data_IF_740235607107
#
_entry.id   IF_740235607107
#
_cell.length_a   1.000
_cell.length_b   1.000
_cell.length_c   1.000
_cell.angle_alpha   90.00
_cell.angle_beta   90.00
_cell.angle_gamma   90.00
#
_symmetry.space_group_name_H-M   'P 1'
#
loop_
_entity.id
_entity.type
_entity.pdbx_description
1 polymer ?
#
# COMPACT_ATOMS: atom_id res chain seq x y z
N UNK A 1 9.13 9.77 1.58
CA UNK A 1 8.71 9.38 0.50
C UNK A 1 7.31 10.15 0.28
N UNK A 2 6.69 10.27 -0.50
CA UNK A 2 5.58 11.03 -0.85
C UNK A 2 4.51 10.20 -1.72
N UNK A 3 3.24 10.50 -1.19
CA UNK A 3 1.82 10.12 -1.78
C UNK A 3 0.93 10.92 -2.32
N UNK A 4 1.03 10.81 -3.71
CA UNK A 4 -0.11 11.79 -4.57
C UNK A 4 -0.93 10.92 -4.87
N UNK A 5 -2.44 11.29 -4.19
CA UNK A 5 -3.81 10.45 -4.47
C UNK A 5 -4.57 10.96 -5.40
N UNK A 6 -4.80 10.75 -6.45
CA UNK A 6 -5.94 11.89 -7.67
C UNK A 6 -6.82 11.17 -7.26
N UNK A 7 -7.80 11.53 -7.06
CA UNK A 7 -9.19 11.14 -6.28
C UNK A 7 -10.72 12.76 -6.76
N UNK A 8 -11.75 11.91 -6.42
CA UNK A 8 -12.55 12.57 -6.40
C UNK A 8 -13.42 12.87 -4.76
N UNK A 9 -12.87 12.33 -3.74
CA UNK A 9 -13.15 12.62 -2.57
C UNK A 9 -11.40 13.08 -1.52
N UNK A 10 -11.16 13.79 -1.68
CA UNK A 10 -9.91 14.00 -1.23
C UNK A 10 -9.81 14.07 0.54
N UNK A 11 -11.22 14.82 0.99
CA UNK A 11 -11.24 14.87 2.55
C UNK A 11 -11.28 13.11 2.89
N UNK A 12 -11.84 12.04 2.19
CA UNK A 12 -11.68 10.89 2.84
C UNK A 12 -10.50 10.35 2.73
N UNK A 13 -9.61 10.89 2.00
CA UNK A 13 -8.26 10.09 2.29
C UNK A 13 -7.39 10.82 3.20
N UNK A 14 -7.30 12.61 3.67
CA UNK A 14 -6.40 12.98 4.24
C UNK A 14 -7.23 12.80 5.60
N UNK A 15 -8.46 12.87 5.95
CA UNK A 15 -9.26 12.52 7.40
C UNK A 15 -8.86 11.06 7.70
N UNK A 16 -8.19 10.13 6.76
CA UNK A 16 -8.14 8.92 7.23
C UNK A 16 -6.29 8.90 7.26
N UNK A 17 -5.78 9.25 6.50
CA UNK A 17 -4.45 8.90 6.29
C UNK A 17 -3.33 10.23 7.84
N UNK A 18 -4.01 11.16 8.12
CA UNK A 18 -3.97 12.02 9.33
C UNK A 18 -4.11 11.85 10.34
N UNK A 19 -4.60 10.35 10.80
CA UNK A 19 -4.83 9.92 12.13
C UNK A 19 -3.64 8.46 12.39
N UNK A 20 -3.69 8.32 13.89
CA UNK A 20 -2.71 7.10 14.24
C UNK A 20 -1.45 7.38 13.83
N UNK A 21 -0.74 6.15 13.68
CA UNK A 21 0.72 6.28 12.75
C UNK A 21 1.04 6.68 12.10
N UNK A 22 0.17 6.79 11.07
CA UNK A 22 0.68 7.69 9.72
C UNK A 22 0.44 8.80 9.83
N UNK A 23 -0.74 9.79 10.69
CA UNK A 23 -0.84 11.27 11.11
C UNK A 23 0.70 11.57 11.33
N UNK A 24 1.30 10.57 12.54
CA UNK A 24 2.26 11.22 13.73
C UNK A 24 3.93 10.86 12.43
N UNK A 25 3.44 10.52 11.79
CA UNK A 25 4.70 9.91 10.62
C UNK A 25 4.93 11.27 9.56
N UNK A 26 3.57 11.94 9.34
CA UNK A 26 4.00 13.31 8.39
C UNK A 26 4.17 14.20 9.49
N UNK A 27 3.67 14.27 9.92
CA UNK A 27 4.20 15.50 11.36
C UNK A 27 5.28 15.22 11.71
N UNK A 28 6.38 14.13 11.71
CA UNK A 28 7.68 14.00 12.01
C UNK A 28 8.62 14.44 10.13
N UNK A 29 7.49 14.30 8.93
CA UNK A 29 8.06 13.82 8.08
C UNK A 29 9.08 12.99 7.35
N UNK A 30 8.58 11.96 8.14
CA UNK A 30 8.82 10.48 7.39
C UNK A 30 8.48 10.36 6.20
N UNK A 31 7.18 10.96 6.49
CA UNK A 31 6.38 10.32 5.32
C UNK A 31 5.48 12.10 4.57
N UNK A 32 5.42 12.04 3.58
CA UNK A 32 3.90 13.34 3.02
C UNK A 32 2.62 12.40 2.19
N UNK A 33 1.84 12.92 2.29
CA UNK A 33 0.43 12.73 1.29
C UNK A 33 -0.32 13.63 0.89
N UNK A 34 -0.73 13.86 -0.25
CA UNK A 34 -1.29 14.67 -0.74
C UNK A 34 -2.99 14.06 -1.52
N UNK A 35 -4.37 14.68 -1.55
CA UNK A 35 -5.06 14.02 -2.09
C UNK A 35 -5.71 15.19 -2.91
N UNK A 36 -5.19 14.96 -4.44
CA UNK A 36 -5.63 16.11 -5.54
C UNK A 36 -6.97 15.71 -6.17
N UNK A 37 -7.45 16.27 -6.22
CA UNK A 37 -9.35 16.82 -6.90
C UNK A 37 -8.97 16.52 -8.04
N UNK A 38 -9.28 15.83 -9.03
CA UNK A 38 -9.60 15.40 -10.10
C UNK A 38 -10.52 16.60 -11.08
N UNK A 39 -11.72 17.32 -10.04
CA UNK A 39 -12.34 18.03 -10.53
C UNK A 39 -12.09 19.16 -10.51
N UNK A 40 -10.78 19.52 -10.05
CA UNK A 40 -9.62 20.99 -10.09
C UNK A 40 -9.42 21.31 -12.11
N UNK A 41 -9.37 20.09 -12.12
CA UNK A 41 -8.66 20.13 -13.95
C UNK A 41 -9.92 19.54 -15.12
N UNK A 42 -11.04 19.73 -14.27
CA UNK A 42 -11.78 20.24 -15.99
C UNK A 42 -12.24 21.69 -16.41
N UNK A 43 -12.21 21.98 -17.31
CA UNK A 43 -12.84 22.93 -18.28
C UNK A 43 -14.13 22.88 -18.24
N UNK A 44 -15.61 21.92 -17.54
CA UNK A 44 -16.82 22.05 -17.47
C UNK A 44 -16.87 23.49 -16.13
N UNK A 45 -18.37 24.12 -16.31
CA UNK A 45 -18.26 24.98 -15.60
C UNK A 45 -18.84 24.53 -14.51
N UNK A 46 -19.46 23.12 -14.10
CA UNK A 46 -20.21 22.78 -13.40
C UNK A 46 -19.43 21.21 -12.84
N UNK A 47 -18.05 21.57 -13.18
CA UNK A 47 -17.00 20.71 -12.59
C UNK A 47 -17.25 18.83 -12.76
N UNK A 48 -17.85 18.94 -14.18
CA UNK A 48 -18.54 17.48 -14.48
C UNK A 48 -16.78 16.50 -15.00
N UNK A 49 -16.91 15.77 -14.48
CA UNK A 49 -15.35 14.90 -14.64
C UNK A 49 -15.92 13.53 -15.68
N UNK A 50 -17.12 13.20 -15.25
CA UNK A 50 -17.55 12.52 -16.00
C UNK A 50 -18.79 12.22 -17.26
N UNK A 51 -18.89 10.86 -17.98
CA UNK A 51 -20.31 10.98 -19.25
C UNK A 51 -19.99 9.57 -19.42
N UNK A 52 -21.66 9.77 -20.41
CA UNK A 52 -21.91 8.10 -20.52
C UNK A 52 -20.70 7.14 -21.63
N UNK A 53 -20.76 6.08 -21.30
CA UNK A 53 -20.13 5.14 -21.90
C UNK A 53 -20.34 5.30 -23.27
N UNK A 54 -19.55 4.87 -24.50
CA UNK A 54 -20.03 4.61 -25.62
C UNK A 54 -20.19 2.91 -26.03
N UNK A 55 -21.10 2.91 -26.59
CA UNK A 55 -21.65 1.30 -26.67
C UNK A 55 -22.95 0.95 -25.85
N UNK A 56 -23.05 2.30 -25.15
CA UNK A 56 -24.55 1.89 -23.88
C UNK A 56 -23.67 1.19 -23.02
N UNK A 57 -25.28 1.35 -21.84
CA UNK A 57 -25.17 0.68 -20.80
C UNK A 57 -25.42 1.51 -19.40
N UNK A 58 -25.34 1.26 -18.09
CA UNK A 58 -25.72 1.50 -17.12
C UNK A 58 -24.52 2.26 -16.55
N UNK A 59 -24.67 3.36 -15.96
CA UNK A 59 -23.60 4.55 -15.28
C UNK A 59 -22.87 5.43 -15.81
N UNK A 60 -21.85 5.74 -15.75
CA UNK A 60 -21.15 6.89 -16.21
C UNK A 60 -19.35 6.76 -16.14
N UNK A 61 -18.74 7.47 -16.75
CA UNK A 61 -17.37 6.84 -16.83
C UNK A 61 -16.77 7.75 -16.95
N UNK A 62 -15.38 7.83 -15.95
CA UNK A 62 -15.07 9.52 -15.73
C UNK A 62 -13.80 9.82 -16.78
N UNK A 63 -13.82 10.69 -17.48
CA UNK A 63 -13.32 11.68 -18.63
C UNK A 63 -12.06 11.38 -18.55
N UNK A 64 -11.16 11.45 -20.01
CA UNK A 64 -10.11 11.18 -19.83
C UNK A 64 -9.40 12.28 -19.66
N UNK A 65 -9.89 13.69 -20.06
CA UNK A 65 -8.58 14.66 -20.14
C UNK A 65 -8.88 15.41 -18.76
N UNK A 66 -9.58 15.49 -18.25
CA UNK A 66 -9.55 15.63 -15.87
C UNK A 66 -8.56 14.78 -15.65
N UNK A 67 -8.53 13.76 -16.18
CA UNK A 67 -7.47 12.59 -15.30
C UNK A 67 -6.30 13.07 -15.79
N UNK A 68 -6.26 13.12 -16.76
CA UNK A 68 -4.94 13.52 -17.61
C UNK A 68 -4.31 14.67 -17.30
N UNK A 69 -5.07 15.57 -17.34
CA UNK A 69 -4.07 16.96 -16.93
C UNK A 69 -4.06 16.97 -15.32
N UNK A 70 -5.09 16.20 -14.70
CA UNK A 70 -4.27 16.10 -12.99
C UNK A 70 -3.28 15.40 -12.86
N UNK A 71 -3.23 14.22 -13.63
CA UNK A 71 -1.73 13.16 -13.16
C UNK A 71 -0.68 14.11 -13.70
N UNK A 72 -0.53 14.71 -15.21
CA UNK A 72 0.42 15.74 -15.66
C UNK A 72 0.59 16.61 -14.90
N UNK A 73 0.20 17.36 -14.28
CA UNK A 73 -0.07 18.23 -13.08
C UNK A 73 1.17 18.16 -12.17
N UNK A 74 1.00 16.91 -11.25
CA UNK A 74 1.06 16.05 -10.50
C UNK A 74 2.62 15.42 -10.92
N UNK A 75 3.07 14.91 -12.00
CA UNK A 75 4.37 14.68 -12.74
C UNK A 75 4.99 15.57 -12.66
N UNK A 76 4.83 16.89 -13.19
CA UNK A 76 5.50 18.22 -13.33
C UNK A 76 5.74 18.58 -12.06
N UNK A 77 4.86 18.48 -11.14
CA UNK A 77 5.32 18.97 -10.07
C UNK A 77 6.75 18.24 -9.04
N UNK A 78 6.20 16.76 -9.39
CA UNK A 78 7.40 16.13 -9.00
C UNK A 78 8.70 16.23 -9.43
N UNK A 79 9.00 16.08 -10.94
CA UNK A 79 9.72 16.74 -11.55
C UNK A 79 10.33 17.91 -11.08
N UNK A 80 10.02 18.61 -11.43
CA UNK A 80 10.22 20.52 -10.44
C UNK A 80 10.86 19.99 -9.26
N UNK A 81 10.30 19.18 -8.74
CA UNK A 81 10.84 19.28 -7.27
C UNK A 81 11.98 18.63 -7.23
N UNK A 82 12.19 17.48 -7.89
CA UNK A 82 13.37 16.56 -8.26
C UNK A 82 14.62 17.21 -8.58
N UNK A 83 14.14 18.06 -9.92
CA UNK A 83 15.51 18.96 -10.04
C UNK A 83 15.94 20.05 -9.15
N UNK A 84 15.26 20.70 -8.22
CA UNK A 84 15.71 21.43 -7.30
C UNK A 84 16.27 21.04 -6.28
N UNK A 85 16.53 19.75 -5.88
CA UNK A 85 17.10 19.22 -5.28
C UNK A 85 18.26 18.79 -5.55
N UNK A 86 19.10 19.18 -6.56
CA UNK A 86 20.10 19.04 -7.32
C UNK A 86 20.70 17.39 -7.39
N UNK A 87 19.71 16.55 -7.73
CA UNK A 87 20.47 15.24 -7.71
C UNK A 87 21.37 14.84 -8.49
N UNK A 88 22.90 14.65 -7.43
CA UNK A 88 24.00 14.67 -8.35
C UNK A 88 24.19 12.78 -8.70
N UNK A 89 22.93 11.99 -9.12
CA UNK A 89 22.72 10.82 -8.91
C UNK A 89 23.21 10.89 -10.54
N UNK A 90 24.40 9.79 -10.88
CA UNK A 90 24.91 9.82 -12.18
C UNK A 90 23.24 9.61 -13.39
N UNK A 91 24.15 9.85 -14.92
CA UNK A 91 22.91 9.70 -15.67
C UNK A 91 22.42 8.18 -16.04
N UNK A 92 21.79 7.69 -15.12
CA UNK A 92 20.98 6.80 -14.82
C UNK A 92 19.63 7.34 -15.58
N UNK A 93 18.81 6.41 -16.76
CA UNK A 93 17.81 6.92 -17.26
C UNK A 93 17.15 7.32 -15.94
N UNK A 94 15.74 8.50 -16.09
CA UNK A 94 14.87 9.44 -15.41
C UNK A 94 13.81 8.54 -14.86
N UNK A 95 14.22 8.14 -13.46
CA UNK A 95 13.38 6.65 -12.87
C UNK A 95 12.16 7.18 -13.21
N UNK A 96 11.02 6.42 -13.45
CA UNK A 96 9.72 6.77 -14.10
C UNK A 96 8.68 6.77 -13.42
N UNK A 97 8.51 7.90 -12.68
CA UNK A 97 7.12 8.02 -11.73
C UNK A 97 5.88 7.10 -11.55
N UNK A 98 5.94 6.17 -10.75
CA UNK A 98 4.61 4.82 -11.18
C UNK A 98 3.46 5.99 -10.69
N UNK A 99 2.34 5.09 -11.51
CA UNK A 99 1.30 5.73 -11.55
C UNK A 99 0.71 4.58 -11.29
N UNK A 100 0.02 4.26 -9.79
CA UNK A 100 -0.91 3.01 -9.79
C UNK A 100 -2.04 3.67 -9.87
N UNK A 101 -3.19 2.30 -11.14
CA UNK A 101 -4.49 2.78 -10.55
C UNK A 101 -4.79 1.54 -9.67
N UNK A 102 -5.92 1.79 -9.03
CA UNK A 102 -6.38 0.94 -8.49
C UNK A 102 -7.69 0.41 -8.56
N UNK A 103 -7.13 -1.01 -9.03
CA UNK A 103 -8.85 -1.76 -9.59
C UNK A 103 -8.69 -2.85 -9.69
N UNK A 104 -9.77 -3.71 -9.49
CA UNK A 104 -9.68 -5.19 -9.73
C UNK A 104 -9.60 -5.77 -10.77
N UNK A 105 -9.03 -5.08 -11.84
CA UNK A 105 -8.40 -5.95 -12.83
C UNK A 105 -6.54 -6.31 -12.37
N UNK A 106 -6.40 -5.46 -11.50
CA UNK A 106 -4.74 -5.45 -11.42
C UNK A 106 -4.43 -6.80 -10.72
N UNK A 107 -2.99 -6.80 -10.49
CA UNK A 107 -2.11 -7.52 -9.81
C UNK A 107 -2.57 -7.59 -8.18
N UNK A 108 -2.55 -8.64 -8.01
CA UNK A 108 -3.34 -9.02 -6.26
C UNK A 108 -2.01 -8.24 -5.46
N UNK A 109 -2.11 -6.98 -4.40
CA UNK A 109 -1.43 -6.63 -3.60
C UNK A 109 -0.93 -7.12 -2.68
N UNK A 110 0.65 -7.25 -1.97
CA UNK A 110 1.00 -8.62 -0.83
C UNK A 110 2.24 -7.53 -0.51
N UNK A 111 2.66 -8.01 0.11
CA UNK A 111 3.91 -7.49 1.42
C UNK A 111 5.26 -7.59 0.13
N UNK A 112 5.48 -8.45 -0.81
CA UNK A 112 5.96 -8.19 -1.50
C UNK A 112 5.79 -7.09 -2.57
N UNK A 113 4.94 -6.57 -3.21
CA UNK A 113 4.67 -5.43 -3.60
C UNK A 113 4.49 -4.04 -2.98
N UNK A 114 4.38 -4.07 -1.58
CA UNK A 114 4.76 -3.30 -0.60
C UNK A 114 6.25 -2.76 -1.00
N UNK A 115 6.89 -3.88 -0.34
CA UNK A 115 8.40 -3.47 -0.33
C UNK A 115 8.95 -2.76 -1.56
N UNK A 116 8.51 -3.75 -2.64
CA UNK A 116 9.05 -2.99 -3.90
C UNK A 116 8.98 -1.47 -4.39
N UNK A 117 7.63 -1.20 -3.62
CA UNK A 117 6.88 0.19 -3.59
C UNK A 117 7.58 1.45 -2.45
N UNK A 118 7.93 0.58 -1.51
CA UNK A 118 8.56 1.45 -0.40
C UNK A 118 10.07 2.34 -0.95
N UNK A 119 10.47 1.39 -2.05
CA UNK A 119 11.97 1.86 -2.87
C UNK A 119 12.04 3.49 -3.71
N UNK A 120 9.98 3.47 -3.58
CA UNK A 120 10.11 4.70 -4.37
C UNK A 120 10.27 6.23 -3.69
N UNK A 121 10.34 6.93 -4.91
CA UNK A 121 10.40 8.43 -3.30
C UNK A 121 9.04 9.35 -3.65
N UNK A 122 8.25 8.88 -4.76
CA UNK A 122 7.23 9.88 -5.41
C UNK A 122 6.21 8.66 -5.67
N UNK A 123 4.80 7.97 -5.26
CA UNK A 123 3.96 7.51 -5.79
C UNK A 123 2.92 8.23 -5.69
N UNK A 124 2.06 8.03 -7.39
CA UNK A 124 0.80 8.41 -7.39
C UNK A 124 -0.13 7.10 -7.78
N UNK A 125 -1.42 7.38 -6.95
CA UNK A 125 -2.24 6.34 -6.41
C UNK A 125 -3.62 7.19 -7.66
N UNK A 126 -4.02 6.74 -8.62
CA UNK A 126 -5.38 6.93 -9.49
C UNK A 126 -6.24 6.18 -8.52
N UNK A 127 -7.02 6.94 -8.04
CA UNK A 127 -8.40 6.45 -7.27
C UNK A 127 -9.72 6.37 -8.63
N UNK A 128 -10.05 5.35 -8.87
CA UNK A 128 -11.31 5.14 -10.25
C UNK A 128 -12.68 5.11 -9.53
N UNK A 129 -13.74 5.99 -10.04
CA UNK A 129 -15.11 5.95 -9.50
C UNK A 129 -16.01 5.65 -10.70
N UNK A 130 -17.39 5.42 -10.63
CA UNK A 130 -18.46 5.35 -11.39
C UNK A 130 -18.23 3.99 -11.76
N UNK A 131 -18.30 3.92 -13.37
CA UNK A 131 -18.14 2.55 -13.95
C UNK A 131 -16.45 2.25 -14.68
N UNK A 132 -15.52 3.09 -13.96
CA UNK A 132 -14.20 2.94 -14.27
C UNK A 132 -13.80 4.97 -14.57
N UNK A 133 -12.69 4.52 -15.65
CA UNK A 133 -11.77 5.53 -15.90
C UNK A 133 -11.78 5.14 -17.70
N UNK A 134 -11.71 6.50 -18.50
CA UNK A 134 -11.57 5.98 -20.15
C UNK A 134 -10.22 5.46 -20.23
N UNK A 135 -10.16 4.51 -21.14
CA UNK A 135 -9.20 3.52 -21.29
C UNK A 135 -8.20 4.00 -22.11
N UNK A 136 -8.37 4.86 -22.64
CA UNK A 136 -7.19 6.04 -23.50
C UNK A 136 -6.25 6.07 -22.20
N UNK A 137 -6.52 7.22 -21.55
CA UNK A 137 -5.47 8.19 -20.40
C UNK A 137 -5.04 7.15 -19.50
N UNK A 138 -5.75 5.87 -19.33
CA UNK A 138 -5.31 4.71 -18.54
C UNK A 138 -4.12 4.42 -19.13
N UNK A 139 -3.96 3.69 -20.91
CA UNK A 139 -3.07 3.55 -21.99
C UNK A 139 -1.96 4.47 -21.86
N UNK A 140 -2.32 5.62 -21.43
CA UNK A 140 -0.84 6.64 -21.84
C UNK A 140 -0.40 6.87 -20.35
N UNK A 141 -0.73 7.09 -19.14
CA UNK A 141 -0.58 7.59 -17.90
C UNK A 141 -0.36 5.80 -16.43
N UNK A 142 -1.16 5.01 -16.71
CA UNK A 142 -1.10 4.14 -15.85
C UNK A 142 0.67 3.25 -15.72
N UNK A 143 1.32 2.75 -15.00
CA UNK A 143 2.42 2.07 -14.98
C UNK A 143 2.09 0.31 -14.65
N UNK A 144 0.63 1.18 -13.28
CA UNK A 144 1.04 -0.32 -12.25
C UNK A 144 -0.86 -0.58 -12.34
N UNK A 145 -1.17 -1.53 -12.43
CA UNK A 145 -2.70 -1.93 -12.06
C UNK A 145 -2.92 -2.85 -11.08
N UNK A 146 -3.02 -2.61 -9.77
CA UNK A 146 -3.29 -2.90 -8.18
C UNK A 146 -4.34 -3.59 -8.16
N UNK A 147 -4.67 -4.79 -7.32
CA UNK A 147 -6.19 -4.65 -7.17
C UNK A 147 -5.64 -5.52 -5.56
N UNK A 148 -6.12 -4.40 -4.21
CA UNK A 148 -6.23 -5.51 -3.55
C UNK A 148 -7.20 -6.81 -2.71
N UNK A 149 -7.75 -7.80 -3.65
CA UNK A 149 -8.82 -8.66 -3.64
C UNK A 149 -9.55 -9.02 -4.89
N UNK A 150 -10.16 -10.15 -4.41
CA UNK A 150 -10.99 -10.49 -5.66
C UNK A 150 -12.73 -9.97 -5.32
N UNK A 151 -12.88 -9.06 -5.14
CA UNK A 151 -14.17 -8.23 -4.82
C UNK A 151 -14.17 -6.29 -5.28
N UNK A 152 -15.64 -6.38 -5.02
CA UNK A 152 -15.67 -4.43 -5.89
C UNK A 152 -15.75 -3.66 -4.77
N UNK A 153 -15.17 -2.57 -4.90
CA UNK A 153 -15.33 -1.46 -3.69
C UNK A 153 -16.39 -0.05 -4.28
N UNK A 154 -16.74 0.72 -4.14
CA UNK A 154 -17.66 1.90 -4.46
C UNK A 154 -16.59 2.97 -5.51
N UNK A 155 -15.28 2.79 -4.50
CA UNK A 155 -14.39 3.48 -5.62
C UNK A 155 -12.86 3.49 -4.66
N UNK A 156 -11.79 3.99 -5.43
CA UNK A 156 -10.40 3.53 -5.11
C UNK A 156 -9.93 4.02 -3.83
N UNK A 157 -10.39 4.79 -3.26
CA UNK A 157 -9.85 5.44 -1.97
C UNK A 157 -9.75 4.66 -1.38
N UNK A 158 -10.10 3.66 -0.55
CA UNK A 158 -10.38 3.05 0.42
C UNK A 158 -8.77 2.05 0.15
N UNK A 159 -9.20 1.18 -1.16
CA UNK A 159 -7.77 0.25 -1.58
C UNK A 159 -6.26 1.14 -1.64
N UNK A 160 -6.58 2.43 -2.32
CA UNK A 160 -5.64 3.18 -1.77
C UNK A 160 -4.65 3.64 -0.61
N UNK A 161 -5.56 4.23 0.84
CA UNK A 161 -5.35 4.15 1.68
C UNK A 161 -4.73 2.55 2.52
N UNK A 162 -5.31 1.54 2.12
CA UNK A 162 -4.68 0.41 2.78
C UNK A 162 -3.10 0.03 2.22
N UNK A 163 -2.66 0.19 0.59
CA UNK A 163 -1.66 0.60 0.16
C UNK A 163 -0.78 1.51 0.86
N UNK A 164 -0.97 2.47 0.80
CA UNK A 164 -0.19 3.33 1.53
C UNK A 164 -0.41 3.27 3.04
N UNK A 165 -1.09 2.65 3.81
CA UNK A 165 -0.85 2.10 5.11
C UNK A 165 0.15 1.13 5.05
N UNK A 166 0.39 0.19 4.51
CA UNK A 166 1.07 -0.97 4.20
C UNK A 166 2.44 -0.91 3.41
N UNK A 167 2.54 0.33 2.44
CA UNK A 167 3.80 0.60 2.36
C UNK A 167 4.54 1.64 2.85
N UNK A 168 3.53 2.68 4.03
CA UNK A 168 4.13 3.54 4.59
C UNK A 168 4.93 3.14 5.81
N UNK A 169 4.88 1.86 6.19
CA UNK A 169 5.34 1.30 7.71
C UNK A 169 6.81 0.23 7.50
N UNK A 170 7.17 0.53 5.93
CA UNK A 170 8.36 0.05 5.72
C UNK A 170 9.22 1.29 5.59
N UNK A 171 8.86 2.35 5.70
CA UNK A 171 9.90 3.83 5.51
C UNK A 171 10.02 3.35 6.92
N UNK A 172 11.35 4.03 6.67
CA UNK A 172 11.99 4.26 8.03
C UNK A 172 11.81 5.48 9.38
N UNK A 173 11.93 4.59 10.69
CA UNK A 173 11.06 5.89 11.29
C UNK A 173 9.36 6.29 11.63
N UNK A 174 8.78 5.58 10.30
CA UNK A 174 7.27 5.12 10.65
C UNK A 174 7.07 4.56 11.70
N UNK A 175 7.68 3.20 12.15
CA UNK A 175 7.31 2.63 13.14
C UNK A 175 8.40 2.71 13.93
N UNK A 176 8.51 3.07 15.51
CA UNK A 176 9.08 2.67 16.58
C UNK A 176 10.22 1.80 16.55
N UNK A 177 10.44 0.67 15.89
CA UNK A 177 10.86 -0.53 16.09
C UNK A 177 11.07 -0.75 14.53
N UNK A 178 12.19 -0.64 14.09
CA UNK A 178 12.27 -1.15 12.89
C UNK A 178 12.69 -3.18 12.69
N UNK A 179 12.87 -3.82 13.90
CA UNK A 179 12.85 -5.37 14.09
C UNK A 179 11.17 -5.98 14.03
N UNK A 180 10.24 -4.68 14.50
CA UNK A 180 8.51 -5.35 14.03
C UNK A 180 8.63 -5.56 12.83
N UNK A 181 9.07 -5.05 11.85
CA UNK A 181 8.78 -5.62 10.51
C UNK A 181 9.01 -6.43 10.16
N UNK A 182 10.33 -6.99 10.65
CA UNK A 182 11.11 -8.39 10.16
C UNK A 182 10.26 -9.72 10.75
N UNK A 183 9.55 -9.37 12.04
CA UNK A 183 8.91 -10.38 12.48
C UNK A 183 7.77 -10.52 12.93
N UNK A 184 6.86 -9.48 11.94
CA UNK A 184 5.40 -9.44 12.04
C UNK A 184 5.12 -11.18 11.01
N UNK A 185 3.76 -11.21 10.40
CA UNK A 185 3.25 -11.81 9.35
C UNK A 185 3.87 -11.71 7.98
N UNK A 186 4.70 -12.64 7.29
CA UNK A 186 4.90 -12.31 5.91
C UNK A 186 6.58 -11.93 5.54
N UNK A 187 6.82 -11.55 6.82
CA UNK A 187 8.48 -10.94 6.68
C UNK A 187 9.09 -12.20 6.46
N UNK A 188 9.11 -13.29 6.90
CA UNK A 188 9.89 -14.84 6.77
C UNK A 188 9.01 -15.94 5.80
N UNK A 189 7.72 -14.83 5.28
CA UNK A 189 6.96 -16.22 4.31
C UNK A 189 5.92 -17.05 5.51
N UNK A 190 6.21 -16.79 6.95
CA UNK A 190 5.25 -17.23 7.42
C UNK A 190 4.37 -15.83 8.52
N UNK A 191 3.11 -16.77 9.04
CA UNK A 191 2.47 -15.94 9.96
C UNK A 191 3.16 -15.69 11.42
N UNK A 192 2.52 -14.33 11.92
CA UNK A 192 3.81 -14.39 13.06
C UNK A 192 3.00 -15.43 14.43
N UNK A 193 3.37 -15.89 15.51
CA UNK A 193 3.06 -16.29 16.31
C UNK A 193 1.92 -15.82 17.39
N UNK A 194 1.86 -16.33 18.52
CA UNK A 194 0.93 -16.11 19.05
C UNK A 194 1.30 -15.25 20.36
N UNK A 195 0.75 -13.76 20.36
CA UNK A 195 1.22 -13.05 21.51
C UNK A 195 0.08 -12.93 22.71
N UNK A 196 0.65 -12.85 24.06
CA UNK A 196 0.21 -12.57 25.07
C UNK A 196 0.20 -11.25 25.81
N UNK A 197 -0.50 -10.86 26.33
CA UNK A 197 -0.28 -9.65 27.60
C UNK A 197 -0.88 -9.84 28.95
N UNK A 198 -0.46 -9.36 29.97
CA UNK A 198 -0.94 -9.01 30.98
C UNK A 198 -2.77 -9.13 31.38
N UNK A 199 -3.17 -10.02 32.21
CA UNK A 199 -2.77 -10.52 32.97
C UNK A 199 -1.72 -12.12 32.80
N UNK A 200 -1.11 -12.96 33.71
CA UNK A 200 -0.97 -13.52 33.41
C UNK A 200 -1.19 -15.23 33.20
N UNK A 201 -2.54 -15.48 33.53
CA UNK A 201 -3.96 -15.92 33.63
C UNK A 201 -5.04 -15.22 33.56
N UNK A 202 -5.82 -15.62 32.70
CA UNK A 202 -7.11 -14.93 31.86
C UNK A 202 -8.24 -16.00 31.83
N UNK A 203 -9.50 -16.15 32.32
CA UNK A 203 -9.87 -17.70 32.44
C UNK A 203 -9.47 -18.54 32.62
N UNK A 204 -8.42 -18.93 32.94
CA UNK A 204 -8.31 -20.44 33.69
C UNK A 204 -7.17 -20.51 32.39
N UNK A 205 -6.83 -19.92 31.61
CA UNK A 205 -6.00 -20.07 30.26
C UNK A 205 -4.58 -19.15 30.82
N UNK A 206 -3.66 -19.87 30.45
CA UNK A 206 -1.54 -19.40 31.41
C UNK A 206 -1.07 -18.73 30.02
N UNK A 207 -0.55 -17.53 29.99
CA UNK A 207 0.58 -17.42 28.69
C UNK A 207 1.49 -18.60 29.38
N UNK A 208 2.37 -19.27 28.13
CA UNK A 208 2.85 -20.09 28.24
C UNK A 208 3.86 -19.97 28.52
N UNK A 209 4.84 -21.15 29.63
CA UNK A 209 6.03 -20.93 31.02
C UNK A 209 7.28 -20.12 30.17
N UNK A 210 7.36 -21.26 28.91
CA UNK A 210 8.68 -20.71 28.11
C UNK A 210 8.33 -18.76 28.03
N UNK A 211 7.54 -18.86 27.89
CA UNK A 211 7.83 -17.09 27.39
C UNK A 211 7.78 -16.41 28.92
N UNK A 212 8.04 -16.77 30.37
CA UNK A 212 8.18 -15.96 31.81
C UNK A 212 9.18 -16.55 31.90
N UNK A 213 10.17 -17.60 31.13
CA UNK A 213 11.96 -18.39 31.65
C UNK A 213 12.58 -17.14 31.57
N UNK A 214 13.01 -16.06 30.98
CA UNK A 214 14.13 -15.77 30.83
C UNK A 214 14.90 -15.89 29.70
N UNK A 215 14.65 -17.42 29.42
CA UNK A 215 15.63 -18.18 28.44
C UNK A 215 15.14 -17.20 26.93
N UNK A 216 16.04 -16.61 26.03
CA UNK A 216 15.99 -16.09 25.27
C UNK A 216 15.87 -16.96 23.79
N UNK A 217 16.60 -17.96 23.92
CA UNK A 217 16.90 -18.58 22.79
C UNK A 217 15.96 -19.53 22.81
N UNK A 218 15.33 -20.35 23.65
CA UNK A 218 14.32 -21.06 23.66
C UNK A 218 12.71 -20.56 23.16
N UNK A 219 12.59 -18.83 23.85
CA UNK A 219 11.92 -18.59 23.65
C UNK A 219 11.54 -18.17 21.88
N UNK A 220 12.33 -17.77 21.35
CA UNK A 220 12.64 -17.70 19.72
C UNK A 220 12.16 -19.36 18.79
N UNK A 221 13.03 -20.18 19.49
CA UNK A 221 12.63 -21.34 19.01
C UNK A 221 11.74 -21.49 19.24
N UNK A 222 10.18 -21.86 19.97
CA UNK A 222 9.59 -21.50 20.30
C UNK A 222 8.39 -20.63 19.53
N UNK A 223 8.15 -19.53 19.40
CA UNK A 223 8.18 -18.46 18.30
C UNK A 223 7.95 -19.03 17.12
N UNK A 224 8.57 -19.25 16.43
CA UNK A 224 9.32 -19.86 15.57
C UNK A 224 8.50 -21.28 15.15
N UNK A 225 8.41 -22.00 15.89
CA UNK A 225 7.34 -23.64 16.31
C UNK A 225 6.02 -22.99 15.21
N UNK A 226 5.54 -22.15 16.83
CA UNK A 226 3.97 -21.42 16.72
C UNK A 226 3.47 -20.99 15.31
N UNK A 227 4.73 -20.02 14.82
CA UNK A 227 4.60 -19.65 13.77
C UNK A 227 4.24 -20.48 12.50
N UNK A 228 5.01 -21.47 12.43
CA UNK A 228 4.89 -22.70 11.68
C UNK A 228 3.88 -23.35 11.95
N UNK A 229 3.39 -23.71 12.96
CA UNK A 229 1.98 -24.59 13.45
C UNK A 229 1.29 -23.32 12.92
N UNK A 230 0.98 -22.43 13.16
CA UNK A 230 -0.23 -21.61 13.14
C UNK A 230 -0.14 -20.75 11.42
N UNK A 231 0.61 -20.86 10.76
CA UNK A 231 0.84 -21.00 9.29
C UNK A 231 0.47 -22.29 8.72
N UNK A 232 0.86 -23.41 8.71
CA UNK A 232 0.35 -24.94 8.06
C UNK A 232 -1.44 -24.84 8.66
N UNK A 233 -2.05 -24.49 10.10
CA UNK A 233 -3.53 -24.45 9.95
C UNK A 233 -4.25 -23.21 9.35
N UNK A 234 -3.91 -21.88 9.11
CA UNK A 234 -4.57 -20.91 8.59
C UNK A 234 -4.18 -20.57 7.06
N UNK A 235 -3.40 -20.76 6.90
CA UNK A 235 -2.72 -20.37 5.60
C UNK A 235 -1.47 -21.35 4.77
N UNK A 236 -2.67 -22.67 4.72
CA UNK A 236 -1.71 -24.23 4.22
C UNK A 236 -1.15 -23.70 2.57
N UNK A 237 -1.43 -22.30 1.91
CA UNK A 237 -0.79 -22.06 0.86
C UNK A 237 0.59 -21.35 1.10
N UNK A 238 0.46 -20.55 1.81
CA UNK A 238 1.62 -19.72 2.77
C UNK A 238 2.70 -20.98 2.91
N UNK A 239 2.46 -22.00 4.25
CA UNK A 239 3.01 -22.80 4.38
C UNK A 239 4.00 -23.71 3.26
N UNK A 240 3.19 -24.07 2.17
CA UNK A 240 4.12 -24.99 1.13
C UNK A 240 4.95 -24.33 0.76
N UNK A 241 4.32 -22.66 0.89
CA UNK A 241 5.52 -21.96 -0.77
C UNK A 241 6.99 -21.75 0.77
N UNK A 242 6.74 -21.85 1.82
CA UNK A 242 7.32 -21.74 2.85
C UNK A 242 8.68 -23.13 2.43
N UNK A 243 7.89 -24.08 2.56
CA UNK A 243 8.52 -25.11 3.09
C UNK A 243 9.47 -25.91 1.53
N UNK A 244 8.91 -25.06 0.49
CA UNK A 244 9.37 -25.52 -0.84
C UNK A 244 10.79 -24.23 -0.59
N UNK A 245 10.47 -22.99 -0.26
CA UNK A 245 11.79 -22.19 -0.37
C UNK A 245 12.84 -22.35 0.70
N UNK A 246 12.66 -23.14 1.85
CA UNK A 246 13.58 -24.18 2.63
C UNK A 246 14.12 -25.52 2.74
N UNK A 247 13.39 -26.27 1.95
CA UNK A 247 13.92 -27.54 1.61
C UNK A 247 15.12 -26.98 0.18
N UNK A 248 15.23 -26.12 -0.37
CA UNK A 248 15.89 -25.74 -1.75
C UNK A 248 17.27 -25.03 -0.78
N UNK A 249 16.87 -24.71 0.21
CA UNK A 249 18.50 -24.53 1.21
C UNK A 249 19.36 -25.23 1.99
N UNK A 250 18.71 -26.63 1.88
CA UNK A 250 19.09 -28.01 2.26
C UNK A 250 19.85 -28.81 1.23
N UNK A 251 19.85 -28.82 0.34
CA UNK A 251 20.71 -29.35 -0.76
C UNK A 251 22.00 -28.28 -1.36
#
# INVERSE_FOLDING_TARGET
MFFHVLTLFPDMIMDGLNTSILGKAMEHGYIQAEAVNIRDYTLDKHLKVDDYTYGGGAGMLMQAQPVYDCTKAVMDSIHSRQSEKGDDRDEAEPKRTRVIYVTPQGSVFNQEKAEELAKEDDLIFLCGHYEGIDERVLEEVVTDYISIGDYVLTGGELPAMVMIDAIARLVPGVLNNDESAQTESFGNGLLEYPQYSRPRIWHDKEVPPILLSGDHKKVEEWRLEQSIIRTKDRRPDLYEKWKEANNDRCQ
#
